data_IF_103517542945
#
_entry.id   IF_103517542945
#
_cell.length_a   1.000
_cell.length_b   1.000
_cell.length_c   1.000
_cell.angle_alpha   90.00
_cell.angle_beta   90.00
_cell.angle_gamma   90.00
#
_symmetry.space_group_name_H-M   'P 1'
#
loop_
_entity.id
_entity.type
_entity.pdbx_description
1 polymer ?
#
# COMPACT_ATOMS: atom_id res chain seq x y z
N UNK A 1 4.83 7.18 20.47
CA UNK A 1 5.47 8.27 19.20
C UNK A 1 6.63 7.34 18.79
N UNK A 2 6.19 7.45 17.30
CA UNK A 2 7.19 6.58 16.30
C UNK A 2 8.77 6.58 16.34
N UNK A 3 9.27 7.78 16.45
CA UNK A 3 10.79 8.74 16.84
C UNK A 3 10.91 8.02 18.31
N UNK A 4 10.36 7.69 19.16
CA UNK A 4 10.62 7.89 20.51
C UNK A 4 11.45 6.05 20.43
N UNK A 5 10.81 5.30 19.57
CA UNK A 5 11.03 3.45 19.57
C UNK A 5 12.06 3.60 18.81
N UNK A 6 12.63 3.95 18.12
CA UNK A 6 14.26 4.37 17.42
C UNK A 6 14.47 2.79 16.67
N UNK A 7 13.07 2.27 16.20
CA UNK A 7 12.55 1.58 15.03
C UNK A 7 13.33 1.53 13.86
N UNK A 8 13.38 2.84 13.89
CA UNK A 8 14.14 3.10 12.25
C UNK A 8 15.58 3.96 12.37
N UNK A 9 16.68 3.61 11.77
CA UNK A 9 17.61 4.38 11.65
C UNK A 9 17.62 5.78 10.92
N UNK A 10 16.77 5.76 9.84
CA UNK A 10 16.60 7.38 9.60
C UNK A 10 15.69 7.84 10.28
N UNK A 11 14.81 8.99 10.09
CA UNK A 11 14.26 10.08 10.59
C UNK A 11 12.88 10.16 9.77
N UNK A 12 11.66 9.70 10.82
CA UNK A 12 10.25 9.69 9.88
C UNK A 12 10.08 10.86 9.38
N UNK A 13 9.89 11.18 8.08
CA UNK A 13 9.29 12.41 7.14
C UNK A 13 7.86 12.39 6.58
N UNK A 14 7.06 11.33 7.47
CA UNK A 14 5.94 11.62 7.18
C UNK A 14 4.93 13.02 7.71
N UNK A 15 4.53 13.58 6.50
CA UNK A 15 3.78 15.20 6.88
C UNK A 15 2.56 14.69 8.03
N UNK A 16 2.04 15.41 8.33
CA UNK A 16 1.16 15.44 9.01
C UNK A 16 0.13 16.86 8.70
N UNK A 17 -0.73 16.51 8.00
CA UNK A 17 -1.53 18.59 7.62
C UNK A 17 -2.75 17.98 7.30
N UNK A 18 -3.60 19.31 7.38
CA UNK A 18 -4.82 18.97 7.10
C UNK A 18 -5.06 18.40 5.66
N UNK A 19 -6.34 18.13 5.29
CA UNK A 19 -6.49 17.55 3.89
C UNK A 19 -7.84 18.84 3.05
N UNK A 20 -6.85 19.37 2.01
CA UNK A 20 -7.22 20.70 1.52
C UNK A 20 -8.23 20.38 0.52
N UNK A 21 -7.55 19.45 -0.64
CA UNK A 21 -8.25 18.95 -1.65
C UNK A 21 -8.10 17.76 -2.28
N UNK A 22 -8.98 16.54 -2.63
CA UNK A 22 -8.37 15.76 -3.19
C UNK A 22 -9.07 15.48 -4.75
N UNK A 23 -7.92 15.25 -5.59
CA UNK A 23 -8.92 14.78 -7.08
C UNK A 23 -8.29 13.85 -7.32
N UNK A 24 -9.52 12.92 -7.81
CA UNK A 24 -9.62 11.18 -8.10
C UNK A 24 -8.45 11.42 -9.45
N UNK A 25 -7.43 10.30 -9.32
CA UNK A 25 -7.04 9.69 -10.39
C UNK A 25 -7.46 9.41 -11.71
N UNK A 26 -7.61 9.37 -12.88
CA UNK A 26 -7.81 8.76 -14.03
C UNK A 26 -8.32 7.38 -13.79
N UNK A 27 -9.86 7.24 -14.44
CA UNK A 27 -10.28 5.92 -14.09
C UNK A 27 -9.31 4.36 -14.28
N UNK A 28 -8.52 4.82 -15.30
CA UNK A 28 -7.41 3.78 -15.45
C UNK A 28 -6.19 3.29 -13.98
N UNK A 29 -6.00 4.38 -13.64
CA UNK A 29 -5.43 4.39 -11.98
C UNK A 29 -6.67 3.18 -11.30
N UNK A 30 -7.63 3.43 -11.25
CA UNK A 30 -8.46 3.05 -10.57
C UNK A 30 -8.50 1.22 -10.14
N UNK A 31 -8.77 0.67 -9.39
CA UNK A 31 -8.23 -0.98 -9.26
C UNK A 31 -7.71 -1.79 -9.89
N UNK A 32 -6.08 -0.74 -10.30
CA UNK A 32 -5.27 -1.02 -11.21
C UNK A 32 -4.67 -2.83 -11.14
N UNK A 33 -4.42 -2.74 -9.87
CA UNK A 33 -3.91 -4.41 -9.78
C UNK A 33 -5.03 -5.33 -10.24
N UNK A 34 -6.27 -5.62 -10.13
CA UNK A 34 -7.86 -6.18 -10.34
C UNK A 34 -7.11 -6.30 -11.88
N UNK A 35 -7.42 -4.88 -12.37
CA UNK A 35 -7.42 -5.18 -14.01
C UNK A 35 -6.14 -5.62 -14.90
N UNK A 36 -5.41 -5.39 -14.24
CA UNK A 36 -3.65 -5.83 -14.45
C UNK A 36 -2.41 -6.97 -14.01
N UNK A 37 -3.46 -7.90 -14.01
CA UNK A 37 -2.89 -9.01 -12.66
C UNK A 37 -1.69 -9.59 -13.18
N UNK A 38 -1.47 -9.22 -14.58
CA UNK A 38 0.15 -9.38 -14.95
C UNK A 38 1.12 -8.90 -15.63
N UNK A 39 0.59 -7.42 -15.07
CA UNK A 39 1.57 -6.27 -15.37
C UNK A 39 3.28 -6.13 -14.69
N UNK A 40 3.77 -6.77 -15.05
CA UNK A 40 5.37 -6.37 -14.72
C UNK A 40 5.76 -5.86 -13.68
N UNK A 41 4.92 -4.90 -13.26
CA UNK A 41 5.30 -4.19 -12.10
C UNK A 41 4.08 -4.55 -10.70
N UNK A 42 2.72 -5.41 -10.93
CA UNK A 42 2.07 -6.27 -10.23
C UNK A 42 2.59 -7.09 -9.73
N UNK A 43 3.61 -8.17 -10.70
CA UNK A 43 4.00 -9.32 -10.15
C UNK A 43 5.28 -9.14 -9.35
N UNK A 44 5.99 -7.99 -9.64
CA UNK A 44 7.21 -7.67 -8.85
C UNK A 44 6.57 -7.15 -7.58
N UNK A 45 5.55 -5.78 -6.96
CA UNK A 45 5.59 -5.07 -6.09
C UNK A 45 4.60 -5.53 -5.64
N UNK A 46 3.12 -6.18 -5.74
CA UNK A 46 2.16 -6.30 -5.48
C UNK A 46 1.73 -7.63 -5.35
N UNK A 47 1.61 -8.42 -6.14
CA UNK A 47 1.53 -9.76 -5.98
C UNK A 47 2.17 -10.25 -4.36
N UNK A 48 3.18 -10.13 -4.54
CA UNK A 48 3.89 -10.78 -3.21
C UNK A 48 3.35 -10.12 -1.96
N UNK A 49 2.45 -9.32 -1.46
CA UNK A 49 1.87 -8.22 -0.91
C UNK A 49 0.47 -9.17 -0.49
N UNK A 50 -0.18 -9.57 -1.48
CA UNK A 50 -1.60 -9.89 -1.57
C UNK A 50 -1.23 -11.50 -0.85
N UNK A 51 0.15 -12.17 -1.44
CA UNK A 51 0.34 -13.57 -0.63
C UNK A 51 0.34 -13.26 0.93
N UNK A 52 1.30 -12.20 0.93
CA UNK A 52 2.19 -11.95 2.24
C UNK A 52 0.70 -11.91 3.50
N UNK A 53 -0.24 -10.70 2.65
CA UNK A 53 -1.59 -10.72 3.83
C UNK A 53 -2.47 -11.94 3.89
N UNK A 54 -2.62 -12.79 2.88
CA UNK A 54 -3.50 -14.10 3.23
C UNK A 54 -2.36 -14.91 4.04
N UNK A 55 -1.54 -15.06 3.83
CA UNK A 55 -0.90 -15.81 5.04
C UNK A 55 -0.21 -15.34 6.66
N UNK A 56 -0.01 -13.91 6.49
CA UNK A 56 -0.70 -13.37 7.96
C UNK A 56 -1.45 -12.89 8.65
N UNK A 57 -2.55 -12.84 7.76
CA UNK A 57 -4.31 -12.37 8.26
C UNK A 57 -4.93 -13.05 7.84
N UNK A 58 -4.82 -14.60 8.02
CA UNK A 58 -5.85 -15.40 7.20
C UNK A 58 -7.27 -15.09 7.78
N UNK A 59 -7.49 -14.99 8.97
CA UNK A 59 -8.88 -14.56 9.30
C UNK A 59 -9.40 -13.30 8.97
N UNK A 60 -8.97 -12.22 8.57
CA UNK A 60 -8.94 -10.58 7.71
C UNK A 60 -9.22 -11.03 6.51
N UNK A 61 -8.60 -11.93 5.80
CA UNK A 61 -8.62 -11.87 4.23
C UNK A 61 -9.69 -12.17 3.63
N UNK A 62 -10.51 -11.40 3.31
CA UNK A 62 -11.36 -11.49 1.84
C UNK A 62 -10.90 -11.72 0.69
N UNK A 63 -11.21 -12.60 -0.22
CA UNK A 63 -11.44 -12.44 -1.46
C UNK A 63 -12.45 -11.84 -2.41
#
# INVERSE_FOLDING_TARGET
QLDQGKHFEDKIVTALEPLQKFYPAETYHQNYVAFHPDSFYVMIHDAPKLIALEDTFPNLYEK
#
